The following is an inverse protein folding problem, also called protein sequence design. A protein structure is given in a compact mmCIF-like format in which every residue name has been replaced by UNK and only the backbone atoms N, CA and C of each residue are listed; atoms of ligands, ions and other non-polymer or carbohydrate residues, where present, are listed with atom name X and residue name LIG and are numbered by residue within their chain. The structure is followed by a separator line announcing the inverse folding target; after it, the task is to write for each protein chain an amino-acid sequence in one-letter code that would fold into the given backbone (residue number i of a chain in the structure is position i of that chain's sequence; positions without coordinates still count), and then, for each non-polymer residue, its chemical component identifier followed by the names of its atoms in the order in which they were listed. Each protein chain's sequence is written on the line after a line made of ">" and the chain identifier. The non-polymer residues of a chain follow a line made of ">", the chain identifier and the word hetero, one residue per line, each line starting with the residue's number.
data_IF_035240081627
#
_entry.id   IF_035240081627
#
_cell.length_a   1.000
_cell.length_b   1.000
_cell.length_c   1.000
_cell.angle_alpha   90.00
_cell.angle_beta   90.00
_cell.angle_gamma   90.00
#
_symmetry.space_group_name_H-M   'P 1'
#
loop_
_entity.id
_entity.type
_entity.pdbx_description
1 polymer ?
#
# COMPACT_ATOMS: atom_id res chain seq x y z
N UNK A 1 -5.89 26.90 -39.15
CA UNK A 1 -6.31 26.74 -37.76
C UNK A 1 -5.30 25.93 -37.05
N UNK A 2 -4.66 26.12 -36.18
CA UNK A 2 -3.12 24.93 -35.65
C UNK A 2 -4.35 24.26 -34.28
N UNK A 3 -4.69 23.31 -34.58
CA UNK A 3 -5.46 22.46 -33.67
C UNK A 3 -4.22 22.04 -32.18
N UNK A 4 -4.75 22.32 -31.23
CA UNK A 4 -3.49 22.44 -29.55
C UNK A 4 -4.38 21.02 -29.54
N UNK A 5 -3.64 20.17 -29.68
CA UNK A 5 -3.76 18.40 -29.03
C UNK A 5 -3.60 18.78 -27.74
N UNK A 6 -4.54 18.88 -26.70
CA UNK A 6 -4.50 19.15 -25.24
C UNK A 6 -4.21 17.74 -24.80
N UNK A 7 -3.54 17.23 -24.63
CA UNK A 7 -2.93 15.82 -24.00
C UNK A 7 -3.51 16.22 -22.70
N UNK A 8 -4.88 15.61 -22.16
CA UNK A 8 -5.40 15.36 -20.97
C UNK A 8 -4.77 14.49 -20.29
N UNK A 9 -3.82 14.72 -19.15
CA UNK A 9 -3.06 14.43 -18.09
C UNK A 9 -4.24 12.97 -18.17
N UNK A 10 -4.30 11.88 -18.17
CA UNK A 10 -4.71 10.44 -17.50
C UNK A 10 -4.82 10.99 -16.32
N UNK A 11 -6.03 10.79 -15.73
CA UNK A 11 -6.26 11.04 -14.22
C UNK A 11 -6.94 9.30 -13.60
N UNK A 12 -6.21 8.76 -12.50
CA UNK A 12 -6.33 7.38 -12.23
C UNK A 12 -7.27 6.81 -11.08
N UNK A 13 -8.21 6.74 -11.68
CA UNK A 13 -10.45 6.34 -10.69
C UNK A 13 -9.31 5.05 -9.95
N UNK A 14 -10.32 5.02 -8.79
CA UNK A 14 -10.22 3.69 -7.89
C UNK A 14 -10.78 2.82 -9.10
N UNK A 15 -11.53 2.69 -10.10
CA UNK A 15 -12.00 1.36 -10.62
C UNK A 15 -10.62 1.05 -11.33
N UNK A 16 -10.25 2.23 -12.02
CA UNK A 16 -8.66 1.35 -13.03
C UNK A 16 -7.40 0.52 -12.07
N UNK A 17 -7.89 1.33 -10.60
CA UNK A 17 -6.58 0.31 -9.63
C UNK A 17 -7.54 -0.90 -9.40
N UNK A 18 -8.72 -1.39 -9.48
CA UNK A 18 -9.84 -2.59 -8.78
C UNK A 18 -9.82 -3.02 -10.49
N UNK A 19 -9.05 -3.11 -11.24
CA UNK A 19 -10.10 -4.00 -12.35
C UNK A 19 -9.29 -5.22 -12.34
N UNK A 20 -10.25 -6.15 -12.16
CA UNK A 20 -10.15 -7.55 -12.04
C UNK A 20 -9.06 -8.54 -12.90
N UNK A 21 -9.57 -7.89 -14.50
CA UNK A 21 -9.10 -8.65 -15.42
C UNK A 21 -7.32 -8.33 -15.89
N UNK A 22 -6.96 -7.38 -15.49
CA UNK A 22 -5.17 -6.98 -15.21
C UNK A 22 -4.64 -7.19 -14.37
N UNK A 23 -2.89 -6.86 -14.48
CA UNK A 23 -1.91 -6.39 -13.30
C UNK A 23 -2.16 -5.31 -13.64
N UNK A 24 -2.02 -4.20 -12.25
CA UNK A 24 -1.71 -3.12 -11.94
C UNK A 24 0.17 -2.81 -12.10
N UNK A 25 0.52 -1.88 -13.29
CA UNK A 25 2.14 -1.52 -13.16
C UNK A 25 2.34 -0.24 -11.89
N UNK A 26 2.90 -0.63 -11.04
CA UNK A 26 3.56 0.22 -10.03
C UNK A 26 5.02 0.49 -10.07
N UNK A 27 5.25 1.25 -9.87
CA UNK A 27 7.21 1.35 -10.38
C UNK A 27 7.12 2.56 -8.65
N UNK A 28 8.34 1.78 -8.19
CA UNK A 28 8.64 2.78 -6.46
C UNK A 28 9.68 2.93 -7.07
N UNK A 29 10.58 4.50 -6.77
CA UNK A 29 11.51 4.73 -6.74
C UNK A 29 11.93 4.95 -5.22
N UNK A 30 12.82 4.67 -4.29
CA UNK A 30 13.35 5.13 -3.29
C UNK A 30 14.75 5.12 -3.08
N UNK A 31 14.96 5.50 -2.12
CA UNK A 31 17.17 5.80 -1.94
C UNK A 31 17.31 4.29 -1.57
N UNK A 32 17.94 4.12 -2.04
CA UNK A 32 19.22 2.79 -1.64
C UNK A 32 19.10 2.53 0.29
N UNK A 33 19.52 3.50 0.94
CA UNK A 33 18.96 3.62 2.07
C UNK A 33 18.07 3.68 2.99
N UNK A 34 16.72 4.47 2.10
CA UNK A 34 15.54 4.39 2.61
C UNK A 34 14.93 3.07 2.59
N UNK A 35 15.15 2.06 1.18
CA UNK A 35 14.89 0.65 1.27
C UNK A 35 14.97 -0.13 2.54
N UNK A 36 16.78 -0.05 2.62
CA UNK A 36 17.25 -0.62 3.83
C UNK A 36 16.59 -0.51 4.66
N UNK A 37 16.68 0.75 5.00
CA UNK A 37 16.02 1.12 6.44
C UNK A 37 14.33 0.10 6.59
N UNK A 38 13.50 0.45 5.93
CA UNK A 38 12.17 0.13 5.39
C UNK A 38 12.22 -1.75 5.14
N UNK A 39 12.96 -2.52 4.79
CA UNK A 39 13.14 -3.86 4.73
C UNK A 39 13.56 -4.33 6.03
N UNK A 40 14.23 -3.58 6.76
CA UNK A 40 14.82 -4.85 7.89
C UNK A 40 14.50 -4.28 8.88
N UNK A 41 13.37 -3.16 9.17
CA UNK A 41 12.23 -2.73 10.39
C UNK A 41 11.84 -4.10 10.81
N UNK A 42 11.37 -4.47 11.58
CA UNK A 42 10.95 -5.42 12.51
C UNK A 42 9.95 -5.05 13.80
N UNK A 43 9.22 -6.00 14.26
CA UNK A 43 8.68 -6.11 15.50
C UNK A 43 9.43 -7.24 16.32
N UNK A 44 9.58 -6.83 17.27
CA UNK A 44 9.89 -7.91 18.46
C UNK A 44 8.76 -8.67 18.94
N UNK A 45 9.30 -10.07 18.79
CA UNK A 45 8.19 -10.76 19.35
C UNK A 45 7.68 -11.12 20.48
N UNK A 46 8.72 -10.41 21.70
CA UNK A 46 8.21 -10.01 22.92
C UNK A 46 7.08 -9.32 23.66
N UNK A 47 7.97 -7.82 22.98
CA UNK A 47 6.65 -6.97 22.63
C UNK A 47 5.63 -6.59 21.86
N UNK A 48 5.28 -7.77 20.81
CA UNK A 48 4.20 -8.05 20.09
C UNK A 48 3.31 -8.64 20.92
N UNK A 49 3.98 -9.32 21.39
CA UNK A 49 2.84 -10.36 22.74
C UNK A 49 2.42 -10.08 24.11
N UNK A 50 3.52 -9.09 24.61
CA UNK A 50 2.86 -8.71 25.85
C UNK A 50 2.00 -8.21 26.84
N UNK A 51 1.68 -8.18 27.57
CA UNK A 51 0.36 -7.95 28.42
C UNK A 51 -0.51 -6.74 27.88
N UNK A 52 0.71 -5.97 28.18
CA UNK A 52 0.51 -4.03 27.96
C UNK A 52 -0.52 -3.67 26.86
N UNK A 53 -0.42 -4.36 26.03
CA UNK A 53 -1.55 -4.46 24.47
C UNK A 53 -2.98 -4.75 24.89
N UNK A 54 -3.41 -5.19 25.98
CA UNK A 54 -4.94 -5.14 26.56
C UNK A 54 -5.45 -3.63 26.55
N UNK A 55 -4.34 -2.90 27.28
CA UNK A 55 -4.37 -1.24 27.93
C UNK A 55 -4.16 -0.39 26.98
N UNK A 56 -3.79 -1.16 25.26
CA UNK A 56 -4.02 0.30 24.72
C UNK A 56 -3.28 -0.34 23.50
N UNK A 57 -3.00 0.41 22.16
CA UNK A 57 -1.99 0.03 21.11
C UNK A 57 -0.55 0.29 21.24
N UNK A 58 0.63 -0.62 20.75
CA UNK A 58 1.59 -0.42 21.53
C UNK A 58 2.16 0.38 19.75
N UNK A 59 3.17 1.21 20.10
CA UNK A 59 4.43 1.59 19.11
C UNK A 59 4.11 0.83 17.40
N UNK A 60 4.09 1.62 16.27
CA UNK A 60 4.63 0.99 15.27
C UNK A 60 6.21 1.15 15.38
N UNK A 61 6.71 0.08 14.81
CA UNK A 61 8.44 0.48 14.84
C UNK A 61 8.13 0.47 13.12
N UNK A 62 7.22 1.15 12.53
CA UNK A 62 7.36 1.00 11.35
C UNK A 62 7.22 2.82 10.91
N UNK A 63 8.59 3.24 10.41
CA UNK A 63 8.26 4.28 9.72
C UNK A 63 8.28 4.91 8.59
N UNK A 64 7.83 5.93 8.54
CA UNK A 64 7.46 6.49 6.83
C UNK A 64 8.99 7.44 6.45
N UNK A 65 9.54 6.76 4.83
CA UNK A 65 10.51 7.54 4.13
C UNK A 65 10.12 7.79 2.71
N UNK A 66 10.58 8.98 2.33
CA UNK A 66 9.83 9.72 1.23
C UNK A 66 10.41 8.75 -0.44
N UNK A 67 9.42 8.38 -1.05
CA UNK A 67 9.36 8.28 -2.06
C UNK A 67 8.68 8.42 -3.54
N UNK A 68 9.39 8.43 -4.49
CA UNK A 68 8.25 8.28 -5.94
C UNK A 68 7.58 7.07 -6.41
N UNK A 69 5.88 7.22 -6.61
CA UNK A 69 5.62 6.58 -7.50
C UNK A 69 4.92 6.56 -8.29
N UNK A 70 5.10 5.68 -9.53
CA UNK A 70 4.65 5.60 -10.93
C UNK A 70 3.09 4.60 -10.84
N UNK A 71 1.94 4.92 -10.84
CA UNK A 71 0.76 3.55 -11.45
C UNK A 71 0.50 3.87 -12.58
N UNK A 72 0.49 2.84 -13.29
CA UNK A 72 -0.04 2.90 -15.18
C UNK A 72 0.98 4.29 -15.61
N UNK A 73 1.77 4.93 -15.32
CA UNK A 73 2.51 6.28 -15.68
C UNK A 73 1.82 7.55 -15.21
N UNK A 74 1.11 7.49 -14.30
CA UNK A 74 0.73 8.07 -13.87
C UNK A 74 1.57 8.46 -11.88
N UNK A 75 2.15 10.19 -12.43
CA UNK A 75 3.42 10.23 -11.56
C UNK A 75 2.71 10.58 -9.61
N UNK A 76 3.50 9.91 -8.83
CA UNK A 76 2.97 10.81 -6.96
C UNK A 76 4.68 10.84 -6.99
N UNK A 77 5.06 11.63 -6.89
CA UNK A 77 6.51 12.20 -6.62
C UNK A 77 7.04 12.55 -5.56
N UNK A 78 6.14 12.46 -4.74
CA UNK A 78 6.45 12.76 -2.93
C UNK A 78 5.04 11.83 -2.05
N UNK A 79 5.15 11.03 -2.11
CA UNK A 79 4.52 9.30 -1.26
C UNK A 79 5.42 9.85 -0.07
N UNK A 80 4.99 8.91 1.36
CA UNK A 80 5.25 8.08 2.20
C UNK A 80 5.42 6.73 1.78
N UNK A 81 6.44 6.20 2.02
CA UNK A 81 6.12 4.42 2.02
C UNK A 81 7.03 3.68 3.35
N UNK A 82 6.12 2.87 3.57
CA UNK A 82 6.60 1.69 5.31
C UNK A 82 6.38 0.54 4.70
N UNK A 83 7.13 -0.02 5.67
CA UNK A 83 6.81 -1.43 6.15
C UNK A 83 5.41 -1.53 6.53
N UNK A 84 4.49 -2.64 5.96
CA UNK A 84 3.63 -3.10 6.82
C UNK A 84 3.66 -4.51 7.32
N UNK A 85 3.72 -4.77 8.53
CA UNK A 85 3.39 -6.26 8.75
C UNK A 85 3.38 -6.36 10.43
N UNK A 86 2.50 -7.99 10.71
CA UNK A 86 2.78 -8.21 11.83
C UNK A 86 3.65 -9.95 12.31
N UNK A 87 4.52 -10.12 12.59
CA UNK A 87 5.24 -11.42 13.28
C UNK A 87 5.17 -12.31 11.59
N UNK A 88 4.05 -12.91 11.58
CA UNK A 88 4.00 -14.18 10.50
C UNK A 88 3.95 -12.85 8.57
N UNK A 89 4.06 -11.91 8.24
CA UNK A 89 4.26 -11.63 7.12
C UNK A 89 5.31 -10.63 7.48
N UNK A 90 6.32 -10.95 8.37
CA UNK A 90 7.50 -10.19 7.93
C UNK A 90 8.18 -10.67 6.72
N UNK A 91 9.03 -10.02 6.38
CA UNK A 91 9.89 -10.54 5.24
C UNK A 91 11.00 -9.19 4.87
N UNK A 92 11.96 -9.55 4.72
CA UNK A 92 13.16 -8.39 4.27
C UNK A 92 13.61 -8.06 2.69
N UNK A 93 13.05 -9.57 1.89
CA UNK A 93 12.99 -9.48 0.66
C UNK A 93 12.11 -9.39 -0.32
N UNK A 94 10.46 -9.56 0.41
CA UNK A 94 9.24 -9.12 0.12
C UNK A 94 8.68 -8.42 1.08
N UNK A 95 8.63 -7.29 2.09
CA UNK A 95 8.09 -7.01 2.62
C UNK A 95 6.54 -6.26 2.10
N UNK A 96 5.58 -6.26 3.08
CA UNK A 96 4.11 -5.79 2.92
C UNK A 96 4.54 -4.08 3.20
N UNK A 97 3.89 -3.40 1.91
CA UNK A 97 4.22 -2.09 2.14
C UNK A 97 2.96 -1.25 1.96
N UNK A 98 2.79 0.23 2.34
CA UNK A 98 1.84 0.94 2.92
C UNK A 98 2.26 2.57 2.20
N UNK A 99 1.74 2.38 1.64
CA UNK A 99 2.19 3.51 0.47
C UNK A 99 1.32 4.96 1.04
N UNK A 100 1.60 6.11 1.38
CA UNK A 100 0.72 7.13 1.49
C UNK A 100 0.88 8.29 0.53
N UNK A 101 -0.38 8.59 -0.36
CA UNK A 101 0.06 9.18 -1.47
C UNK A 101 -0.21 10.45 -0.80
N UNK A 102 -0.77 11.30 0.02
CA UNK A 102 -0.05 12.53 0.72
C UNK A 102 0.48 12.85 1.56
N UNK A 103 1.50 12.22 1.23
CA UNK A 103 2.30 12.21 2.56
C UNK A 103 3.23 13.82 2.26
N UNK A 104 3.75 14.43 1.50
CA UNK A 104 4.23 15.79 1.22
C UNK A 104 3.24 16.71 1.06
N UNK A 105 2.65 15.99 -0.34
CA UNK A 105 1.18 16.94 -1.42
C UNK A 105 0.18 16.32 -0.45
N UNK A 106 -0.78 17.32 0.12
CA UNK A 106 -1.89 16.59 0.95
C UNK A 106 -2.92 16.32 -0.14
N UNK A 107 -3.17 17.42 -1.76
CA UNK A 107 -3.63 16.65 -2.08
C UNK A 107 -3.60 15.54 -2.98
N UNK A 108 -2.92 14.62 -2.90
CA UNK A 108 -2.20 13.32 -3.29
C UNK A 108 -3.63 12.23 -2.93
N UNK A 109 -4.30 11.66 -4.16
CA UNK A 109 -5.16 10.82 -4.00
C UNK A 109 -5.46 9.93 -5.10
N UNK A 110 -6.27 9.02 -5.44
CA UNK A 110 -6.51 8.09 -6.33
C UNK A 110 -8.33 7.98 -6.33
N UNK A 111 -9.32 8.70 -6.44
CA UNK A 111 -10.60 8.40 -6.24
C UNK A 111 -10.79 8.73 -4.59
N UNK A 112 -10.45 9.72 -4.27
CA UNK A 112 -10.39 10.12 -2.69
C UNK A 112 -9.61 8.69 -1.59
N UNK A 113 -9.03 8.03 -2.15
CA UNK A 113 -7.87 6.86 -1.38
C UNK A 113 -7.07 7.91 -1.48
N UNK A 114 -5.96 7.84 -0.10
CA UNK A 114 -4.67 8.47 0.14
C UNK A 114 -3.75 7.52 0.38
N UNK A 115 -4.10 6.08 0.75
CA UNK A 115 -3.45 5.39 1.35
C UNK A 115 -4.13 3.87 0.41
N UNK A 116 -2.68 3.09 0.10
CA UNK A 116 -2.29 1.91 -0.28
C UNK A 116 -1.39 1.18 0.31
N UNK A 117 -2.16 -0.26 -0.10
CA UNK A 117 -2.04 -1.44 0.79
C UNK A 117 -1.53 -1.99 -0.32
N UNK A 118 0.10 -3.03 0.09
CA UNK A 118 0.32 -3.65 -0.98
C UNK A 118 0.93 -5.05 -0.08
N UNK A 119 0.05 -5.69 -0.33
CA UNK A 119 0.21 -7.33 0.65
C UNK A 119 1.48 -8.46 -0.15
N UNK A 120 2.05 -8.37 0.79
CA UNK A 120 3.44 -9.51 0.40
C UNK A 120 3.20 -10.82 0.10
N UNK A 121 1.67 -11.45 -0.02
CA UNK A 121 0.57 -12.62 0.29
C UNK A 121 1.57 -14.18 0.80
N UNK A 122 2.56 -13.70 2.15
CA UNK A 122 3.48 -15.06 1.82
C UNK A 122 3.08 -16.39 2.51
N UNK A 123 1.99 -15.62 3.07
CA UNK A 123 1.12 -16.97 3.74
C UNK A 123 0.24 -17.80 2.91
N UNK A 124 -0.23 -17.09 1.57
CA UNK A 124 -1.00 -17.83 0.75
C UNK A 124 -0.03 -18.07 -0.52
N UNK A 125 0.07 -19.61 -0.74
CA UNK A 125 1.58 -19.64 -1.82
C UNK A 125 0.59 -19.90 -3.37
N UNK A 126 -0.91 -19.57 -3.17
CA UNK A 126 -1.31 -19.18 -4.46
C UNK A 126 -1.45 -17.97 -5.32
N UNK A 127 -1.09 -16.93 -4.15
CA UNK A 127 -0.86 -15.43 -4.09
C UNK A 127 -2.45 -15.04 -4.26
N UNK A 128 -3.55 -15.97 -4.65
CA UNK A 128 -4.59 -15.24 -5.07
C UNK A 128 -5.98 -15.32 -4.06
N UNK A 129 -5.70 -15.93 -2.95
CA UNK A 129 -6.65 -16.23 -1.85
C UNK A 129 -7.41 -14.53 -1.63
N UNK A 130 -6.07 -13.63 -1.17
CA UNK A 130 -7.25 -12.28 -0.77
C UNK A 130 -7.87 -11.64 -2.23
N UNK A 131 -7.24 -11.52 -3.23
CA UNK A 131 -7.87 -11.24 -4.57
C UNK A 131 -9.52 -12.17 -4.70
N UNK A 132 -9.67 -13.38 -5.06
CA UNK A 132 -10.61 -14.28 -5.03
C UNK A 132 -11.77 -13.73 -3.65
N UNK A 133 -11.09 -13.32 -2.68
CA UNK A 133 -12.07 -13.48 -1.46
C UNK A 133 -12.55 -12.10 -1.54
N UNK A 134 -11.99 -10.86 -2.03
CA UNK A 134 -12.36 -9.71 -2.02
C UNK A 134 -13.18 -9.46 -3.62
N UNK A 135 -13.07 -10.11 -4.62
CA UNK A 135 -13.85 -10.01 -4.90
C UNK A 135 -14.61 -10.34 -5.08
N UNK A 136 -15.14 -11.91 -4.50
CA UNK A 136 -16.51 -12.16 -4.30
C UNK A 136 -17.41 -11.77 -3.39
N UNK A 137 -16.79 -10.97 -2.38
CA UNK A 137 -17.46 -10.08 -1.36
C UNK A 137 -17.77 -8.84 -1.96
N UNK A 138 -17.40 -8.17 -2.81
CA UNK A 138 -17.52 -6.92 -4.05
C UNK A 138 -18.90 -7.35 -5.13
N UNK A 139 -18.80 -8.72 -5.45
CA UNK A 139 -20.10 -9.33 -6.67
C UNK A 139 -21.00 -9.54 -5.85
N UNK A 140 -21.03 -9.93 -4.04
CA UNK A 140 -21.86 -10.24 -3.06
C UNK A 140 -22.56 -9.02 -2.52
N UNK A 141 -22.14 -7.24 -3.30
CA UNK A 141 -22.48 -6.08 -2.53
C UNK A 141 -22.26 -6.08 -1.16
N UNK A 142 -21.62 -6.91 -0.57
CA UNK A 142 -21.27 -7.09 0.87
C UNK A 142 -19.99 -5.80 1.09
N UNK A 143 -20.42 -4.70 1.79
CA UNK A 143 -19.95 -3.16 2.43
C UNK A 143 -18.70 -3.90 2.93
N UNK A 144 -17.67 -4.12 2.36
CA UNK A 144 -15.96 -4.61 3.56
C UNK A 144 -15.95 -3.46 4.17
N UNK A 145 -16.40 -3.80 5.12
CA UNK A 145 -15.55 -2.75 6.57
C UNK A 145 -14.19 -3.45 6.79
N UNK A 146 -13.11 -3.10 6.26
CA UNK A 146 -12.36 -3.38 6.89
C UNK A 146 -11.73 -2.68 7.89
N UNK A 147 -11.72 -3.26 9.24
CA UNK A 147 -11.08 -2.73 10.32
C UNK A 147 -10.09 -3.55 10.65
N UNK A 148 -9.07 -2.03 9.76
CA UNK A 148 -7.97 -2.24 10.25
C UNK A 148 -7.41 -1.64 11.70
N UNK A 149 -7.81 -2.81 12.53
CA UNK A 149 -6.56 -2.54 13.69
C UNK A 149 -5.63 -2.77 13.75
N UNK A 150 -4.99 -1.43 14.22
CA UNK A 150 -3.80 -1.23 14.05
C UNK A 150 -2.83 -1.14 15.25
#
# INVERSE_FOLDING_TARGET
>A
MVSHNILVAKELTLDDVFLADRVLDVQITIDEKDWDTIRYQSRNFFEALQESRKYGPTDSPYTYVEASVSIDGVEFPQVGIRKKGFLGSLNSNRPSLKIKLNHVDKKGQIGGATNLSFNNNQQDISLISQFMGYGSMQQAHQRLVVLTLS
#
